data_IF_017213052848
#
_entry.id   IF_017213052848
#
_cell.length_a   1.000
_cell.length_b   1.000
_cell.length_c   1.000
_cell.angle_alpha   90.00
_cell.angle_beta   90.00
_cell.angle_gamma   90.00
#
_symmetry.space_group_name_H-M   'P 1'
#
loop_
_entity.id
_entity.type
_entity.pdbx_description
1 polymer ?
#
# COMPACT_ATOMS: atom_id res chain seq x y z
N UNK A 1 3.16 -0.80 21.35
CA UNK A 1 3.38 -1.50 20.44
C UNK A 1 4.44 -0.53 19.30
N UNK A 2 5.45 -1.37 19.15
CA UNK A 2 6.76 -0.23 18.24
C UNK A 2 5.71 -1.05 16.81
N UNK A 3 6.45 0.16 15.71
CA UNK A 3 6.27 0.46 14.61
C UNK A 3 7.45 -0.90 14.06
N UNK A 4 6.67 -1.90 13.26
CA UNK A 4 7.59 -3.03 12.46
C UNK A 4 7.39 -3.29 10.99
N UNK A 5 8.29 -4.16 10.15
CA UNK A 5 8.20 -4.79 8.63
C UNK A 5 8.77 -6.08 9.30
N UNK A 6 8.14 -6.70 9.38
CA UNK A 6 8.64 -8.72 9.61
C UNK A 6 7.94 -9.52 8.24
N UNK A 7 9.15 -10.59 8.17
CA UNK A 7 8.92 -11.88 7.27
C UNK A 7 9.45 -12.97 8.71
N UNK A 8 8.04 -13.86 7.63
CA UNK A 8 8.45 -15.41 7.57
C UNK A 8 8.39 -16.17 6.69
N UNK A 9 8.76 -17.05 6.63
CA UNK A 9 8.59 -17.84 5.38
C UNK A 9 8.68 -19.12 6.06
N UNK A 10 7.49 -20.18 5.92
CA UNK A 10 6.96 -21.55 6.14
C UNK A 10 6.12 -21.97 4.79
N UNK A 11 6.97 -23.68 4.37
CA UNK A 11 6.49 -23.76 3.62
C UNK A 11 6.21 -23.90 2.40
N UNK A 12 7.35 -22.81 1.78
CA UNK A 12 7.34 -22.01 0.84
C UNK A 12 6.48 -20.57 0.63
N UNK A 13 5.39 -20.53 1.93
CA UNK A 13 4.82 -19.06 1.96
C UNK A 13 5.46 -18.26 2.77
N UNK A 14 6.00 -17.33 2.22
CA UNK A 14 6.87 -16.04 3.31
C UNK A 14 5.41 -14.61 3.40
N UNK A 15 4.86 -14.83 4.71
CA UNK A 15 4.54 -13.75 4.69
C UNK A 15 5.28 -12.38 5.33
N UNK A 16 4.92 -11.33 4.47
CA UNK A 16 5.40 -10.02 4.95
C UNK A 16 4.00 -9.31 5.77
N UNK A 17 4.94 -8.85 6.71
CA UNK A 17 3.61 -8.44 7.81
C UNK A 17 3.88 -7.10 8.12
N UNK A 18 3.44 -6.05 8.04
CA UNK A 18 3.62 -4.25 8.49
C UNK A 18 2.92 -3.62 9.22
N UNK A 19 3.59 -3.04 10.35
CA UNK A 19 2.33 -2.30 11.68
C UNK A 19 2.81 -0.75 12.13
N UNK A 20 1.98 0.07 12.03
CA UNK A 20 2.06 1.17 12.44
C UNK A 20 1.16 1.89 13.71
N UNK A 21 1.24 2.35 14.67
CA UNK A 21 0.28 2.59 15.81
C UNK A 21 -0.97 3.44 15.17
N UNK A 22 -0.43 4.58 14.13
CA UNK A 22 -1.35 5.64 13.90
C UNK A 22 -2.62 4.51 12.54
N UNK A 23 -3.08 3.61 12.66
CA UNK A 23 -3.84 2.76 11.51
C UNK A 23 -2.72 2.80 10.20
N UNK A 24 -1.40 2.60 10.63
CA UNK A 24 -0.57 2.06 9.61
C UNK A 24 -1.10 3.63 8.75
N UNK A 25 -1.09 4.21 8.90
CA UNK A 25 -0.24 5.50 8.39
C UNK A 25 1.47 5.71 8.01
N UNK A 26 1.79 5.61 7.30
CA UNK A 26 3.27 4.71 7.32
C UNK A 26 4.28 5.90 7.15
N UNK A 27 5.45 5.82 7.93
CA UNK A 27 6.44 7.06 7.67
C UNK A 27 7.18 6.48 6.69
N UNK A 28 8.07 6.99 6.30
CA UNK A 28 9.20 6.73 5.52
C UNK A 28 10.16 5.54 5.64
N UNK A 29 10.40 5.64 6.57
CA UNK A 29 11.27 4.56 7.30
C UNK A 29 10.20 2.98 7.51
N UNK A 30 9.37 2.77 7.83
CA UNK A 30 8.34 2.18 7.44
C UNK A 30 7.92 1.37 5.55
N UNK A 31 7.72 2.36 5.04
CA UNK A 31 7.81 2.43 3.33
C UNK A 31 9.19 1.70 2.88
N UNK A 32 10.17 2.00 3.15
CA UNK A 32 11.80 1.74 2.76
C UNK A 32 11.99 0.32 3.24
N UNK A 33 11.45 0.05 4.65
CA UNK A 33 11.75 -1.56 4.93
C UNK A 33 10.68 -2.26 5.05
N UNK A 34 9.62 -1.72 4.29
CA UNK A 34 8.81 -2.77 3.78
C UNK A 34 8.88 -3.23 2.08
N UNK A 35 9.25 -2.21 1.09
CA UNK A 35 9.93 -2.40 -0.16
C UNK A 35 11.25 -3.47 0.26
N UNK A 36 12.02 -2.87 1.47
CA UNK A 36 12.97 -4.51 1.04
C UNK A 36 12.68 -5.35 1.68
N UNK A 37 11.76 -5.27 2.24
CA UNK A 37 11.36 -7.25 2.91
C UNK A 37 10.48 -7.62 1.54
N UNK A 38 9.57 -7.10 0.58
CA UNK A 38 9.28 -7.30 -0.41
C UNK A 38 10.24 -8.31 -1.51
N UNK A 39 11.34 -6.87 -1.56
CA UNK A 39 12.66 -7.30 -2.84
C UNK A 39 13.28 -8.77 -2.22
N UNK A 40 13.85 -9.00 -0.86
CA UNK A 40 14.26 -9.89 -0.54
C UNK A 40 13.01 -11.29 -0.17
N UNK A 41 11.58 -11.29 0.23
CA UNK A 41 11.12 -12.36 -0.11
C UNK A 41 11.23 -12.44 -1.45
N UNK A 42 11.13 -11.73 -2.95
CA UNK A 42 11.15 -11.90 -4.01
C UNK A 42 12.41 -12.85 -4.28
N UNK A 43 13.39 -12.10 -3.82
CA UNK A 43 14.65 -13.51 -3.77
C UNK A 43 15.38 -14.41 -3.70
N UNK A 44 14.35 -14.74 -2.43
CA UNK A 44 14.86 -15.82 -1.68
C UNK A 44 14.42 -16.98 -1.89
N UNK A 45 14.87 -17.92 -2.70
CA UNK A 45 14.84 -19.34 -3.23
C UNK A 45 13.61 -20.25 -2.18
N UNK A 46 13.55 -20.00 -1.18
CA UNK A 46 12.72 -20.86 -0.58
C UNK A 46 10.97 -20.63 -0.25
N UNK A 47 10.87 -19.02 -1.21
CA UNK A 47 9.75 -18.38 -1.32
C UNK A 47 9.29 -18.88 -2.67
N UNK A 48 7.92 -19.28 -2.51
CA UNK A 48 7.15 -19.47 -3.90
C UNK A 48 5.59 -18.28 -4.12
N UNK A 49 5.29 -17.93 -3.13
CA UNK A 49 4.71 -16.87 -2.88
C UNK A 49 4.58 -16.06 -1.83
N UNK A 50 4.25 -14.97 -1.86
CA UNK A 50 4.52 -13.87 -0.87
C UNK A 50 2.97 -13.41 -0.30
N UNK A 51 2.76 -13.14 0.66
CA UNK A 51 1.61 -12.83 1.55
C UNK A 51 1.46 -11.71 2.43
N UNK A 52 0.86 -10.70 1.34
CA UNK A 52 1.28 -9.29 1.93
C UNK A 52 -0.12 -9.14 3.33
N UNK A 53 0.66 -8.43 4.24
CA UNK A 53 -0.75 -8.03 5.40
C UNK A 53 -0.25 -6.98 6.29
N UNK A 54 -0.50 -6.07 6.84
CA UNK A 54 -0.70 -5.69 7.71
C UNK A 54 -1.60 -6.17 9.36
N UNK A 55 -0.80 -5.43 10.50
CA UNK A 55 -1.45 -5.60 11.55
C UNK A 55 -2.24 -4.71 12.04
N UNK A 56 -3.40 -4.70 13.57
CA UNK A 56 -3.94 -4.05 13.55
C UNK A 56 -5.63 -4.03 13.19
N UNK A 57 -6.63 -3.48 13.87
CA UNK A 57 -7.94 -3.67 13.64
C UNK A 57 -8.68 -2.74 12.63
N UNK A 58 -7.91 -1.45 12.37
CA UNK A 58 -9.10 -0.68 11.67
C UNK A 58 -8.83 -0.26 10.39
N UNK A 59 -7.33 -0.37 10.18
CA UNK A 59 -7.13 -0.41 8.19
C UNK A 59 -5.83 -1.13 7.91
N UNK A 60 -5.95 -1.46 7.05
CA UNK A 60 -4.62 -2.64 6.21
C UNK A 60 -3.58 -1.41 6.02
N UNK A 61 -4.07 -0.19 5.32
CA UNK A 61 -3.09 0.94 5.20
C UNK A 61 -3.93 2.37 5.11
N UNK A 62 -3.54 3.16 6.16
CA UNK A 62 -4.27 4.62 6.02
C UNK A 62 -3.21 5.61 5.10
N UNK A 63 -2.56 5.43 4.45
CA UNK A 63 -1.37 6.13 3.40
C UNK A 63 -0.39 5.99 4.20
N UNK A 64 0.32 7.71 3.74
CA UNK A 64 1.50 8.33 3.99
C UNK A 64 1.51 9.00 5.62
N UNK A 65 2.46 9.65 6.15
CA UNK A 65 2.56 9.95 7.28
C UNK A 65 1.64 11.06 7.20
N UNK A 66 1.05 12.21 7.73
CA UNK A 66 0.51 13.40 7.01
C UNK A 66 1.19 14.34 8.23
N UNK A 67 2.14 14.06 8.96
CA UNK A 67 2.85 14.60 9.77
C UNK A 67 4.39 14.93 8.91
N UNK A 68 4.83 13.82 8.09
CA UNK A 68 5.75 13.84 7.27
C UNK A 68 5.43 14.79 5.99
N UNK A 69 4.03 15.06 5.57
CA UNK A 69 3.98 15.19 4.87
C UNK A 69 3.68 17.05 4.70
N UNK A 70 3.31 17.52 5.87
CA UNK A 70 3.03 18.80 6.51
C UNK A 70 4.11 19.26 6.68
N UNK A 71 5.18 18.36 6.91
CA UNK A 71 6.66 18.88 7.32
C UNK A 71 7.57 19.01 6.26
N UNK A 72 7.42 18.78 4.99
CA UNK A 72 7.97 19.25 3.76
C UNK A 72 8.04 21.06 3.29
N UNK A 73 9.28 20.90 2.86
CA UNK A 73 9.89 22.37 2.83
C UNK A 73 10.20 22.77 1.62
N UNK A 74 10.75 21.51 1.03
CA UNK A 74 11.48 21.68 -0.70
C UNK A 74 11.18 20.68 -1.77
N UNK A 75 11.65 20.56 -2.39
CA UNK A 75 11.33 19.76 -4.01
C UNK A 75 12.15 18.45 -3.31
N UNK A 76 13.31 18.34 -3.13
CA UNK A 76 14.11 17.35 -2.20
C UNK A 76 13.53 16.34 -1.52
N UNK A 77 12.67 17.10 -0.26
CA UNK A 77 11.97 16.20 0.77
C UNK A 77 10.52 15.59 -0.30
N UNK A 78 9.88 16.41 -0.95
CA UNK A 78 8.52 15.94 -1.63
C UNK A 78 9.05 14.85 -2.40
N UNK A 79 10.01 14.82 -2.96
CA UNK A 79 10.46 13.95 -3.99
C UNK A 79 10.83 12.83 -3.09
N UNK A 80 11.70 12.96 -1.84
CA UNK A 80 11.97 11.80 -1.42
C UNK A 80 10.68 11.18 -0.24
N UNK A 81 9.74 11.85 0.15
CA UNK A 81 8.04 11.72 0.38
C UNK A 81 7.53 10.93 -0.02
N UNK A 82 7.22 11.54 -1.66
CA UNK A 82 6.52 10.85 -2.40
C UNK A 82 6.97 9.14 -3.45
N UNK A 83 8.35 9.30 -2.85
CA UNK A 83 9.24 8.05 -3.32
C UNK A 83 9.04 7.00 -2.56
N UNK A 84 8.94 7.39 -1.16
CA UNK A 84 8.35 6.12 -0.08
C UNK A 84 7.21 5.14 -0.69
N UNK A 85 5.77 5.39 -1.32
CA UNK A 85 5.06 4.69 -1.79
C UNK A 85 5.46 4.14 -3.49
N UNK A 86 6.11 5.04 -3.99
CA UNK A 86 6.52 4.62 -5.42
C UNK A 86 7.61 3.01 -5.10
N UNK A 87 8.38 3.12 -3.97
CA UNK A 87 9.67 2.51 -3.99
C UNK A 87 8.50 1.02 -3.50
N UNK A 88 7.56 0.90 -2.50
CA UNK A 88 7.27 -0.31 -2.34
C UNK A 88 6.43 -0.82 -3.21
N UNK A 89 5.39 -0.06 -4.35
CA UNK A 89 5.16 -0.36 -5.56
C UNK A 89 5.69 -1.11 -6.53
N UNK A 90 6.41 -0.24 -7.06
CA UNK A 90 7.87 -0.91 -7.70
C UNK A 90 8.14 -2.13 -7.38
N UNK A 91 8.77 -2.14 -6.19
CA UNK A 91 9.32 -3.43 -5.67
C UNK A 91 8.17 -4.38 -5.47
N UNK A 92 6.83 -4.58 -5.27
CA UNK A 92 6.09 -5.18 -5.76
C UNK A 92 5.65 -5.56 -7.28
N UNK A 93 5.74 -4.59 -8.10
CA UNK A 93 5.54 -4.94 -9.35
C UNK A 93 5.88 -5.61 -9.94
N UNK A 94 7.57 -5.49 -9.86
CA UNK A 94 9.34 -6.04 -10.23
C UNK A 94 9.63 -7.28 -9.26
N UNK A 95 8.76 -7.99 -8.41
CA UNK A 95 9.38 -9.46 -7.63
C UNK A 95 8.85 -10.03 -8.29
N UNK A 96 9.80 -11.27 -8.70
CA UNK A 96 9.40 -12.53 -9.53
C UNK A 96 8.23 -13.65 -8.70
N UNK A 97 7.90 -13.16 -7.73
CA UNK A 97 7.22 -13.87 -7.45
C UNK A 97 5.64 -13.35 -7.00
N UNK A 98 4.52 -14.37 -7.19
CA UNK A 98 3.35 -13.64 -6.77
C UNK A 98 2.88 -13.50 -5.55
N UNK A 99 2.34 -12.43 -5.61
CA UNK A 99 2.30 -11.45 -4.27
C UNK A 99 0.28 -11.65 -3.84
N UNK A 100 -0.14 -11.99 -2.71
CA UNK A 100 -1.25 -12.12 -2.59
C UNK A 100 -1.73 -11.13 -1.67
N UNK A 101 -2.11 -10.04 -1.42
CA UNK A 101 -2.75 -9.49 -0.48
C UNK A 101 -3.94 -9.57 0.25
N UNK A 102 -3.86 -9.50 1.61
CA UNK A 102 -4.76 -9.64 2.88
C UNK A 102 -5.17 -8.79 3.18
N UNK A 103 -6.35 -7.69 2.45
CA UNK A 103 -6.82 -6.72 2.72
C UNK A 103 -8.13 -6.87 4.25
N UNK A 104 -7.51 -6.82 5.44
CA UNK A 104 -8.39 -7.04 6.44
C UNK A 104 -9.22 -5.72 6.92
N UNK A 105 -8.90 -4.60 6.51
CA UNK A 105 -8.87 -3.04 7.04
C UNK A 105 -8.73 -2.20 5.87
N UNK A 106 -9.63 -0.97 5.83
CA UNK A 106 -9.82 0.78 5.12
C UNK A 106 -8.31 0.49 4.42
N UNK A 107 -8.16 0.79 3.45
CA UNK A 107 -7.25 1.44 2.41
C UNK A 107 -7.77 3.21 2.43
N UNK A 108 -6.54 3.85 2.45
CA UNK A 108 -6.79 5.55 2.10
C UNK A 108 -5.42 5.59 1.31
N UNK A 109 -5.65 6.72 0.39
CA UNK A 109 -4.12 6.97 -0.55
C UNK A 109 -3.37 6.49 -0.85
N UNK A 110 -2.15 6.24 -0.45
CA UNK A 110 -1.18 5.50 -0.90
C UNK A 110 -1.39 4.08 0.11
N UNK A 111 -2.29 3.85 0.73
CA UNK A 111 -2.58 2.39 1.00
C UNK A 111 -3.58 1.55 0.46
N UNK A 112 -4.54 2.48 -1.10
CA UNK A 112 -5.10 1.80 -1.86
C UNK A 112 -4.28 1.43 -2.92
N UNK A 113 -3.07 2.49 -3.32
CA UNK A 113 -2.31 1.83 -4.19
C UNK A 113 -0.97 0.26 -4.00
N UNK A 114 -0.94 0.34 -2.63
CA UNK A 114 -0.46 -1.07 -2.18
C UNK A 114 -1.44 -2.05 -2.68
N UNK A 115 -2.56 -1.82 -2.19
CA UNK A 115 -3.89 -3.01 -2.17
C UNK A 115 -3.98 -3.03 -3.98
N UNK A 116 -3.48 -2.12 -4.29
CA UNK A 116 -4.03 -2.37 -6.63
C UNK A 116 -2.69 -3.03 -6.49
N UNK A 117 -1.93 -3.05 -6.05
CA UNK A 117 -0.49 -3.47 -6.63
C UNK A 117 -0.03 -5.00 -6.39
N UNK A 118 -0.83 -5.73 -5.24
CA UNK A 118 -0.61 -6.79 -5.61
C UNK A 118 -0.96 -7.78 -6.65
N UNK A 119 -0.36 -8.94 -6.73
CA UNK A 119 -1.35 -9.54 -8.03
C UNK A 119 -2.63 -10.22 -7.89
N UNK A 120 -3.01 -10.56 -6.49
CA UNK A 120 -4.47 -10.91 -6.28
C UNK A 120 -4.51 -10.17 -4.84
N UNK A 121 -5.65 -10.01 -4.53
CA UNK A 121 -6.47 -9.53 -3.57
C UNK A 121 -7.51 -10.18 -2.67
N UNK A 122 -7.39 -10.11 -1.58
CA UNK A 122 -8.25 -10.83 -0.64
C UNK A 122 -8.74 -10.00 0.28
N UNK A 123 -9.72 -9.27 0.02
CA UNK A 123 -10.50 -8.19 1.28
C UNK A 123 -11.83 -8.46 1.82
N UNK A 124 -11.52 -8.67 3.04
CA UNK A 124 -12.46 -8.74 3.85
C UNK A 124 -13.30 -7.52 3.57
N UNK A 125 -15.23 -8.05 4.02
CA UNK A 125 -16.36 -7.21 4.14
C UNK A 125 -15.92 -5.76 4.88
N UNK A 126 -16.20 -4.68 4.36
CA UNK A 126 -15.57 -3.03 4.92
C UNK A 126 -14.58 -2.85 5.04
N UNK A 127 -13.48 -3.45 4.07
CA UNK A 127 -12.17 -3.23 3.31
C UNK A 127 -12.31 -2.14 2.55
N UNK A 128 -13.10 -1.43 2.78
CA UNK A 128 -13.26 -0.41 1.82
C UNK A 128 -11.95 0.68 1.53
N UNK A 129 -11.74 1.28 -0.14
CA UNK A 129 -10.66 2.43 -0.42
C UNK A 129 -11.66 3.62 -0.68
N UNK A 130 -10.69 4.18 -0.49
CA UNK A 130 -10.72 6.24 -0.61
C UNK A 130 -9.19 6.73 -0.95
N UNK A 131 -9.42 7.27 -2.15
CA UNK A 131 -8.15 7.81 -2.76
C UNK A 131 -8.75 9.26 -2.47
N UNK A 132 -7.87 9.62 -1.09
CA UNK A 132 -8.03 11.00 -0.29
C UNK A 132 -7.45 12.30 -1.17
N UNK A 133 -6.19 12.13 -2.23
CA UNK A 133 -4.92 12.99 -2.42
C UNK A 133 -5.98 13.71 -2.78
N UNK A 134 -6.58 14.38 -3.69
CA UNK A 134 -7.32 15.34 -3.99
C UNK A 134 -8.19 16.42 -2.98
N UNK A 135 -8.78 16.15 -2.16
CA UNK A 135 -8.82 16.20 -1.10
C UNK A 135 -7.87 16.80 -0.29
N UNK A 136 -6.79 16.77 -0.14
CA UNK A 136 -5.76 17.45 0.16
C UNK A 136 -4.91 17.82 -0.77
N UNK A 137 -5.57 18.77 -1.45
CA UNK A 137 -5.12 19.28 -3.06
C UNK A 137 -3.63 18.63 -3.26
N UNK A 138 -3.19 17.56 -3.41
CA UNK A 138 -2.33 16.56 -4.75
C UNK A 138 -3.05 15.73 -4.95
N UNK A 139 -2.43 15.27 -6.46
CA UNK A 139 -2.95 14.61 -6.80
C UNK A 139 -2.33 12.93 -6.64
N UNK A 140 -3.43 11.65 -7.29
CA UNK A 140 -2.72 10.34 -6.58
C UNK A 140 -1.96 9.98 -8.08
N UNK A 141 -0.74 10.45 -8.55
CA UNK A 141 0.16 10.19 -9.44
C UNK A 141 1.30 9.36 -9.01
N UNK A 142 1.45 8.89 -7.83
CA UNK A 142 2.15 7.89 -7.24
C UNK A 142 1.52 6.32 -7.50
N UNK A 143 0.13 6.06 -6.91
CA UNK A 143 -0.57 5.25 -6.96
C UNK A 143 -1.70 5.24 -7.98
N UNK A 144 -1.97 5.91 -8.65
CA UNK A 144 -2.54 6.26 -9.58
C UNK A 144 -2.23 5.05 -11.03
N UNK A 145 -1.20 4.75 -11.49
CA UNK A 145 -1.07 3.39 -12.35
C UNK A 145 -1.30 2.42 -11.83
N UNK A 146 -0.79 1.79 -10.22
CA UNK A 146 -1.32 0.58 -9.98
C UNK A 146 -2.79 0.50 -9.56
N UNK A 147 -3.48 1.49 -9.17
CA UNK A 147 -5.04 1.56 -8.86
C UNK A 147 -5.63 1.51 -10.70
N UNK A 148 -5.44 1.81 -11.47
CA UNK A 148 -5.92 2.41 -12.87
C UNK A 148 -5.56 0.77 -13.69
N UNK A 149 -4.57 0.30 -13.40
CA UNK A 149 -4.23 -1.27 -13.96
C UNK A 149 -5.32 -2.01 -12.94
N UNK A 150 -5.81 -2.06 -11.85
CA UNK A 150 -6.40 -2.72 -11.31
C UNK A 150 -7.87 -2.97 -11.73
N UNK A 151 -8.50 -1.22 -11.44
CA UNK A 151 -9.66 -0.97 -11.48
C UNK A 151 -10.30 -0.28 -12.92
N UNK A 152 -9.25 -0.33 -14.17
CA UNK A 152 -9.83 0.13 -15.48
C UNK A 152 -9.84 1.86 -15.06
N UNK A 153 -9.77 2.67 -16.22
CA UNK A 153 -9.43 3.83 -16.47
C UNK A 153 -10.59 4.98 -15.80
N UNK A 154 -12.24 4.32 -16.14
CA UNK A 154 -13.57 4.53 -15.85
C UNK A 154 -13.62 4.76 -14.03
N UNK A 155 -13.29 3.87 -13.57
CA UNK A 155 -13.15 3.44 -11.86
C UNK A 155 -12.03 4.26 -11.12
N UNK A 156 -10.75 4.45 -11.72
CA UNK A 156 -10.21 5.13 -11.35
C UNK A 156 -10.45 6.66 -11.60
N UNK A 157 -10.90 7.02 -12.48
CA UNK A 157 -10.99 8.66 -12.49
C UNK A 157 -12.33 9.01 -11.78
N UNK A 158 -13.09 8.05 -11.74
CA UNK A 158 -14.09 8.69 -10.54
C UNK A 158 -13.61 8.46 -8.83
N UNK A 159 -12.90 7.39 -8.53
CA UNK A 159 -12.45 7.31 -7.48
C UNK A 159 -11.73 8.34 -6.89
N UNK A 160 -10.92 8.88 -7.55
CA UNK A 160 -9.93 9.95 -7.98
C UNK A 160 -10.27 11.15 -7.80
N UNK A 161 -11.66 11.37 -8.64
CA UNK A 161 -12.23 12.44 -8.98
C UNK A 161 -13.03 12.96 -7.19
N UNK A 162 -13.61 12.00 -6.73
CA UNK A 162 -14.63 11.65 -5.65
C UNK A 162 -13.90 11.40 -4.60
N UNK A 163 -12.71 12.19 -4.34
CA UNK A 163 -11.94 12.03 -3.31
C UNK A 163 -12.20 11.92 -2.00
N UNK A 164 -13.65 12.53 -1.48
CA UNK A 164 -14.14 12.32 -0.06
C UNK A 164 -15.16 11.05 -0.01
N UNK A 165 -15.20 10.02 -1.51
CA UNK A 165 -16.37 8.82 -1.15
C UNK A 165 -15.56 8.14 -0.34
N UNK A 166 -15.85 6.85 -0.35
CA UNK A 166 -15.64 5.48 0.08
C UNK A 166 -16.27 4.65 -0.72
N UNK A 167 -15.59 3.90 -1.36
CA UNK A 167 -15.98 2.79 -2.11
C UNK A 167 -15.89 1.19 -1.47
N UNK A 168 -16.79 0.29 -1.51
CA UNK A 168 -16.70 -0.75 -0.87
C UNK A 168 -15.79 -2.09 -1.03
N UNK A 169 -15.70 -3.21 -0.31
CA UNK A 169 -14.43 -3.96 -0.72
C UNK A 169 -14.84 -4.79 -2.26
N UNK A 170 -15.86 -4.43 -3.34
CA UNK A 170 -16.11 -5.06 -4.21
C UNK A 170 -14.85 -4.92 -5.55
N UNK A 171 -13.99 -3.58 -5.30
CA UNK A 171 -13.01 -3.13 -6.41
C UNK A 171 -12.40 -4.42 -6.05
N UNK A 172 -11.70 -5.49 -5.23
CA UNK A 172 -11.01 -6.35 -5.13
C UNK A 172 -11.32 -7.72 -6.08
N UNK A 173 -13.00 -7.56 -6.64
CA UNK A 173 -13.18 -8.33 -7.44
C UNK A 173 -13.11 -8.28 -8.61
#
# INVERSE_FOLDING_TARGET
MEAYVKSATHNGITSVEFFFFFCNSLPAQVLADLATAIRRAGEDPNTIVIILRSAGEKAFCAGASFDELVAIQNEEEGLSFFSGFANVINAMRTCPKFIIGRIHGKCVGGGVGVAAAVDYAIAKEGADVKLSELAVGIGPFVVGPAVERKIGVSEFSQLAIDASMWRNADWAR
#
